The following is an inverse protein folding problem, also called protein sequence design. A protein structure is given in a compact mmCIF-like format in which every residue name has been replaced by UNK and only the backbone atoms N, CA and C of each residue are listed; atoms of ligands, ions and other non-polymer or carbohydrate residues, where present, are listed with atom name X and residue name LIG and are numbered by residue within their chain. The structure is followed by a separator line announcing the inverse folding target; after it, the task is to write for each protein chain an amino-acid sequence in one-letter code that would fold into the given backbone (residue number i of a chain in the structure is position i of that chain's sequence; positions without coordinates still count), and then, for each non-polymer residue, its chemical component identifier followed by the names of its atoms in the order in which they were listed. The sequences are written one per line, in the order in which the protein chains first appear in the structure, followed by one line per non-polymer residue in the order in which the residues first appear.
data_IF_476135670436
#
_entry.id   IF_476135670436
#
_cell.length_a   1.000
_cell.length_b   1.000
_cell.length_c   1.000
_cell.angle_alpha   90.00
_cell.angle_beta   90.00
_cell.angle_gamma   90.00
#
_symmetry.space_group_name_H-M   'P 1'
#
loop_
_entity.id
_entity.type
_entity.pdbx_description
1 polymer ?
#
# COMPACT_ATOMS: atom_id res chain seq x y z
N UNK A 1 20.80 -24.03 -68.22
CA UNK A 1 21.82 -22.60 -67.48
C UNK A 1 20.79 -22.04 -67.08
N UNK A 2 20.95 -21.17 -66.04
CA UNK A 2 20.41 -19.84 -65.79
C UNK A 2 18.60 -19.19 -65.65
N UNK A 3 17.94 -18.86 -65.02
CA UNK A 3 18.21 -18.10 -63.91
C UNK A 3 17.39 -16.99 -63.91
N UNK A 4 16.47 -16.10 -62.97
CA UNK A 4 15.59 -17.04 -62.12
C UNK A 4 14.66 -16.33 -60.78
N UNK A 5 13.62 -15.98 -61.05
CA UNK A 5 12.87 -15.57 -60.17
C UNK A 5 13.34 -13.83 -59.89
N UNK A 6 12.03 -12.93 -60.32
CA UNK A 6 10.72 -12.84 -59.88
C UNK A 6 10.72 -11.14 -59.04
N UNK A 7 9.94 -10.09 -59.57
CA UNK A 7 9.57 -8.74 -58.76
C UNK A 7 10.18 -8.15 -57.83
N UNK A 8 9.98 -6.90 -58.05
CA UNK A 8 9.31 -6.15 -56.95
C UNK A 8 9.08 -4.41 -57.48
N UNK A 9 8.45 -3.86 -57.03
CA UNK A 9 8.51 -2.52 -57.29
C UNK A 9 7.11 -2.15 -56.32
N UNK A 10 7.47 -0.91 -55.98
CA UNK A 10 6.13 0.64 -55.13
C UNK A 10 7.58 1.88 -54.98
N UNK A 11 7.09 2.86 -55.25
CA UNK A 11 7.21 4.25 -54.21
C UNK A 11 6.36 5.45 -55.39
N UNK A 12 5.56 5.93 -54.74
CA UNK A 12 5.20 7.26 -54.50
C UNK A 12 3.73 7.53 -54.43
N UNK A 13 3.44 7.89 -52.88
CA UNK A 13 2.23 8.78 -52.41
C UNK A 13 2.04 8.29 -51.02
N UNK A 14 1.81 8.68 -50.06
CA UNK A 14 1.26 10.40 -49.90
C UNK A 14 0.85 10.66 -48.64
N UNK A 15 1.57 11.76 -47.79
CA UNK A 15 1.49 12.11 -46.73
C UNK A 15 -0.26 12.32 -46.16
N UNK A 16 -0.58 11.07 -44.97
CA UNK A 16 -1.50 10.98 -44.19
C UNK A 16 -1.66 10.16 -43.38
N UNK A 17 -0.90 10.19 -41.98
CA UNK A 17 -0.74 9.11 -40.75
C UNK A 17 -0.38 10.25 -39.74
N UNK A 18 -1.96 10.10 -39.03
CA UNK A 18 -1.89 10.68 -38.02
C UNK A 18 -1.35 10.14 -36.83
N UNK A 19 -0.34 10.90 -35.75
CA UNK A 19 0.42 10.22 -34.95
C UNK A 19 -0.44 9.77 -33.57
N UNK A 20 -1.03 8.15 -33.99
CA UNK A 20 -1.78 7.85 -32.64
C UNK A 20 -0.54 7.89 -31.86
N UNK A 21 -0.15 8.87 -31.05
CA UNK A 21 0.57 8.70 -29.59
C UNK A 21 0.10 7.55 -28.66
N UNK A 22 0.60 6.24 -28.83
CA UNK A 22 0.23 5.44 -27.53
C UNK A 22 0.89 5.56 -26.80
N UNK A 23 -0.05 6.05 -25.85
CA UNK A 23 0.89 6.00 -24.19
C UNK A 23 0.85 5.14 -24.05
N UNK A 24 1.90 3.80 -24.04
CA UNK A 24 2.10 3.11 -23.00
C UNK A 24 2.61 3.54 -22.02
N UNK A 25 1.40 3.14 -21.26
CA UNK A 25 1.55 3.51 -19.41
C UNK A 25 2.66 2.51 -19.06
N UNK A 26 3.90 2.96 -19.16
CA UNK A 26 5.04 2.69 -18.10
C UNK A 26 4.72 2.30 -17.08
N UNK A 27 3.59 0.79 -16.62
CA UNK A 27 3.75 0.13 -15.25
C UNK A 27 5.06 -0.15 -15.44
N UNK A 28 5.73 -0.09 -13.69
CA UNK A 28 7.14 -0.41 -14.19
C UNK A 28 6.86 -2.14 -14.51
N UNK A 29 7.75 -3.00 -14.80
CA UNK A 29 7.72 -4.45 -14.90
C UNK A 29 8.42 -4.85 -13.23
N UNK A 30 7.52 -5.62 -12.44
CA UNK A 30 7.62 -5.63 -11.11
C UNK A 30 8.33 -6.94 -11.68
N UNK A 31 9.57 -7.22 -10.83
CA UNK A 31 10.74 -8.44 -11.08
C UNK A 31 10.66 -9.21 -9.51
N UNK A 32 10.84 -10.04 -9.66
CA UNK A 32 11.50 -11.05 -8.06
C UNK A 32 12.35 -9.86 -7.45
N UNK A 33 13.14 -9.47 -8.05
CA UNK A 33 14.41 -8.46 -7.37
C UNK A 33 14.12 -7.37 -6.47
N UNK A 34 12.89 -6.97 -7.16
CA UNK A 34 11.98 -5.72 -6.02
C UNK A 34 10.86 -6.33 -5.13
N UNK A 35 10.83 -7.37 -4.09
CA UNK A 35 10.37 -8.07 -3.44
C UNK A 35 11.16 -7.90 -2.61
N UNK A 36 10.63 -6.71 -1.37
CA UNK A 36 11.35 -6.97 0.02
C UNK A 36 11.73 -7.98 0.59
N UNK A 37 12.89 -8.31 1.26
CA UNK A 37 13.51 -9.68 2.14
C UNK A 37 12.68 -9.38 2.98
N UNK A 38 12.95 -10.35 4.31
CA UNK A 38 12.21 -10.55 5.29
C UNK A 38 10.78 -10.19 5.49
N UNK A 39 9.97 -10.19 4.38
CA UNK A 39 8.77 -9.75 4.37
C UNK A 39 8.64 -8.42 4.45
N UNK A 40 9.70 -7.42 4.13
CA UNK A 40 9.41 -6.07 3.82
C UNK A 40 9.24 -5.90 5.62
N UNK A 41 9.81 -6.81 7.01
CA UNK A 41 9.64 -6.11 8.33
C UNK A 41 10.60 -5.14 8.56
N UNK A 42 9.71 -4.12 9.09
CA UNK A 42 10.71 -3.07 9.57
C UNK A 42 12.03 -3.43 11.03
N UNK A 43 13.39 -3.18 10.64
CA UNK A 43 14.30 -3.47 11.64
C UNK A 43 13.68 -4.10 13.06
N UNK A 44 13.28 -2.93 13.73
CA UNK A 44 12.75 -2.68 14.87
C UNK A 44 12.21 -3.26 15.50
N UNK A 45 11.59 -4.20 14.46
CA UNK A 45 10.47 -5.05 14.98
C UNK A 45 10.54 -6.41 15.47
N UNK A 46 10.04 -6.96 16.43
CA UNK A 46 10.78 -8.23 17.22
C UNK A 46 9.39 -9.47 16.47
N UNK A 47 9.71 -9.44 15.10
CA UNK A 47 9.08 -10.66 14.67
C UNK A 47 9.66 -11.79 14.39
N UNK A 48 10.82 -11.96 14.55
CA UNK A 48 11.45 -12.92 14.17
C UNK A 48 10.91 -14.50 13.97
N UNK A 49 10.63 -14.78 15.74
CA UNK A 49 10.02 -15.88 16.22
C UNK A 49 8.39 -16.78 15.72
N UNK A 50 7.91 -15.36 15.05
CA UNK A 50 6.59 -14.95 13.94
C UNK A 50 6.66 -15.87 12.54
N UNK A 51 7.83 -14.86 11.98
CA UNK A 51 8.27 -14.99 11.14
C UNK A 51 9.09 -16.46 10.39
N UNK A 52 9.84 -17.13 11.37
CA UNK A 52 10.20 -18.38 11.49
C UNK A 52 9.34 -19.16 11.63
N UNK A 53 8.25 -19.09 12.17
CA UNK A 53 7.05 -20.31 12.30
C UNK A 53 6.55 -19.86 11.35
N UNK A 54 6.02 -18.90 10.61
CA UNK A 54 5.11 -19.01 9.26
C UNK A 54 5.99 -19.49 7.88
N UNK A 55 7.68 -19.42 8.30
CA UNK A 55 8.47 -20.31 6.63
C UNK A 55 8.67 -21.50 7.29
N UNK A 56 8.40 -22.16 8.52
CA UNK A 56 8.56 -23.76 8.61
C UNK A 56 7.18 -24.06 8.33
N UNK A 57 6.05 -23.45 8.14
CA UNK A 57 4.47 -23.69 8.29
C UNK A 57 4.70 -23.98 6.47
N UNK A 58 5.10 -23.20 5.82
CA UNK A 58 4.63 -23.57 4.24
C UNK A 58 5.36 -23.60 3.69
N UNK A 59 5.44 -25.36 2.98
CA UNK A 59 5.46 -26.26 2.58
C UNK A 59 6.03 -25.90 1.16
N UNK A 60 7.29 -25.38 0.41
CA UNK A 60 7.41 -25.57 -0.94
C UNK A 60 6.60 -26.14 -1.69
N UNK A 61 6.96 -27.41 -1.65
CA UNK A 61 6.00 -28.07 -2.67
C UNK A 61 4.57 -27.61 -2.96
N UNK A 62 3.92 -27.58 -1.55
CA UNK A 62 2.79 -26.79 -1.36
C UNK A 62 2.21 -25.73 -2.00
N UNK A 63 3.46 -24.71 -2.05
CA UNK A 63 3.26 -23.14 -2.85
C UNK A 63 3.71 -23.52 -4.31
N UNK A 64 4.65 -24.22 -4.56
CA UNK A 64 4.48 -24.72 -6.42
C UNK A 64 2.88 -24.96 -6.36
N UNK A 65 2.36 -26.29 -6.40
CA UNK A 65 1.29 -26.69 -6.58
C UNK A 65 0.19 -25.65 -6.89
N UNK A 66 0.15 -24.51 -5.60
CA UNK A 66 -0.87 -23.45 -5.87
C UNK A 66 -0.77 -22.49 -6.76
N UNK A 67 0.94 -22.44 -7.21
CA UNK A 67 1.43 -22.18 -8.21
C UNK A 67 0.96 -21.89 -9.36
N UNK A 68 1.02 -23.24 -9.83
CA UNK A 68 0.90 -24.05 -10.78
C UNK A 68 -1.01 -23.45 -11.17
N UNK A 69 -1.59 -24.02 -9.86
CA UNK A 69 -2.98 -24.14 -10.33
C UNK A 69 -3.82 -23.01 -10.33
N UNK A 70 -2.94 -21.31 -9.84
CA UNK A 70 -3.46 -20.56 -9.71
C UNK A 70 -3.21 -20.01 -11.63
N UNK A 71 -2.43 -20.12 -11.88
CA UNK A 71 -1.90 -19.31 -13.06
C UNK A 71 -2.50 -20.37 -14.29
N UNK A 72 -2.77 -21.75 -13.68
CA UNK A 72 -4.31 -22.46 -15.10
C UNK A 72 -5.03 -21.65 -15.00
N UNK A 73 -6.01 -21.19 -13.36
CA UNK A 73 -7.26 -21.00 -13.52
C UNK A 73 -7.23 -19.12 -14.27
N UNK A 74 -5.67 -18.59 -13.66
CA UNK A 74 -5.59 -17.29 -15.01
C UNK A 74 -4.71 -17.04 -15.25
N UNK A 75 -4.81 -17.36 -16.84
CA UNK A 75 -3.75 -17.72 -18.08
C UNK A 75 -3.54 -16.23 -18.34
N UNK A 76 -3.82 -15.18 -17.72
CA UNK A 76 -3.46 -13.59 -18.43
C UNK A 76 -2.43 -12.81 -17.22
N UNK A 77 -2.25 -13.87 -16.21
CA UNK A 77 -1.34 -13.09 -15.03
C UNK A 77 -0.19 -14.03 -14.98
N UNK A 78 0.50 -13.37 -14.72
CA UNK A 78 2.22 -14.05 -14.98
C UNK A 78 2.98 -14.97 -13.57
N UNK A 79 3.83 -15.88 -13.63
CA UNK A 79 4.40 -16.19 -12.07
C UNK A 79 4.26 -14.77 -11.45
N UNK A 80 5.16 -14.08 -11.61
CA UNK A 80 5.21 -12.64 -10.88
C UNK A 80 4.46 -12.09 -10.05
N UNK A 81 3.03 -11.87 -10.95
CA UNK A 81 1.79 -11.16 -9.92
C UNK A 81 1.62 -12.73 -9.10
N UNK A 82 1.99 -13.78 -9.16
CA UNK A 82 1.40 -14.48 -8.40
C UNK A 82 2.64 -15.08 -7.00
N UNK A 83 3.73 -14.40 -7.62
CA UNK A 83 4.90 -14.10 -6.24
C UNK A 83 4.73 -12.85 -5.56
N UNK A 84 4.01 -11.47 -6.46
CA UNK A 84 3.55 -10.76 -4.96
C UNK A 84 2.57 -10.99 -4.17
N UNK A 85 1.33 -11.51 -4.66
CA UNK A 85 0.21 -11.47 -4.05
C UNK A 85 0.63 -12.43 -2.47
N UNK A 86 1.50 -13.68 -3.21
CA UNK A 86 1.70 -14.67 -2.17
C UNK A 86 2.70 -13.61 -1.26
N UNK A 87 3.87 -12.63 -1.51
CA UNK A 87 4.18 -12.08 -0.87
C UNK A 87 3.48 -10.94 0.38
N UNK A 88 1.84 -10.35 -0.55
CA UNK A 88 0.99 -9.91 0.75
C UNK A 88 0.59 -10.85 1.19
N UNK A 89 -0.06 -12.06 1.12
CA UNK A 89 -0.93 -13.05 1.49
C UNK A 89 -0.14 -13.45 3.16
N UNK A 90 1.62 -13.25 3.05
CA UNK A 90 2.11 -14.39 3.95
C UNK A 90 1.98 -12.98 4.96
N UNK A 91 2.26 -11.61 4.59
CA UNK A 91 2.10 -10.34 5.43
C UNK A 91 0.67 -10.32 6.09
N UNK A 92 -0.47 -10.68 5.08
CA UNK A 92 -1.73 -11.00 5.88
C UNK A 92 -2.00 -12.43 6.82
N UNK A 93 -1.89 -13.25 6.44
CA UNK A 93 -1.52 -14.70 7.58
C UNK A 93 -0.46 -14.13 8.71
N UNK A 94 0.34 -13.26 8.56
CA UNK A 94 0.82 -12.43 9.53
C UNK A 94 0.14 -12.04 10.79
N UNK A 95 -0.45 -10.70 9.83
CA UNK A 95 -1.51 -10.16 10.70
C UNK A 95 -2.59 -10.78 11.18
N UNK A 96 -3.25 -12.26 10.69
CA UNK A 96 -3.95 -12.84 11.04
C UNK A 96 -3.76 -14.07 12.60
N UNK A 97 -2.74 -13.98 12.65
CA UNK A 97 -2.05 -14.66 13.68
C UNK A 97 -1.79 -13.25 14.94
N UNK A 98 -1.92 -12.29 14.50
CA UNK A 98 -1.62 -11.70 15.89
C UNK A 98 -2.72 -10.59 16.34
N UNK A 99 -3.83 -10.47 15.36
CA UNK A 99 -4.88 -9.67 15.54
C UNK A 99 -6.18 -10.63 15.37
N UNK A 100 -7.12 -10.58 16.67
CA UNK A 100 -8.49 -11.35 16.63
C UNK A 100 -9.08 -11.20 15.78
N UNK A 101 -9.45 -10.14 14.95
CA UNK A 101 -10.27 -9.77 13.53
C UNK A 101 -9.48 -8.78 12.67
N UNK A 102 -9.24 -9.42 11.54
CA UNK A 102 -8.68 -9.30 9.94
C UNK A 102 -9.49 -9.89 8.91
N UNK A 103 -10.05 -8.61 8.79
CA UNK A 103 -10.74 -9.31 6.77
C UNK A 103 -9.43 -8.97 5.76
N UNK A 104 -10.04 -9.69 4.83
CA UNK A 104 -9.70 -9.72 3.44
C UNK A 104 -10.02 -8.33 2.47
N UNK A 105 -8.92 -7.44 2.90
CA UNK A 105 -9.16 -6.22 1.86
C UNK A 105 -8.59 -6.29 0.51
N UNK A 106 -7.96 -7.17 0.13
CA UNK A 106 -7.35 -7.45 -1.73
C UNK A 106 -8.26 -8.41 -2.44
N UNK A 107 -8.72 -8.46 -2.95
CA UNK A 107 -9.76 -9.50 -3.93
C UNK A 107 -7.88 -10.58 -4.56
N UNK A 108 -7.27 -10.02 -5.10
CA UNK A 108 -6.16 -10.62 -5.55
C UNK A 108 -5.33 -11.44 -4.62
N UNK A 109 -5.09 -10.56 -3.42
CA UNK A 109 -4.56 -11.80 -2.10
C UNK A 109 -5.73 -13.05 -1.83
N UNK A 110 -7.09 -12.64 -1.85
CA UNK A 110 -8.12 -13.50 -1.68
C UNK A 110 -8.04 -14.62 -2.39
N UNK A 111 -7.91 -14.03 -3.81
CA UNK A 111 -7.63 -15.27 -4.91
C UNK A 111 -6.70 -16.01 -4.74
N UNK A 112 -5.39 -15.58 -4.23
CA UNK A 112 -4.44 -16.68 -3.67
C UNK A 112 -4.69 -17.58 -2.70
N UNK A 113 -5.62 -17.00 -1.92
CA UNK A 113 -5.48 -17.41 -0.72
C UNK A 113 -6.90 -18.90 -0.87
N UNK A 114 -7.70 -18.72 -2.11
CA UNK A 114 -8.88 -19.22 -1.96
C UNK A 114 -7.89 -20.74 -3.19
N UNK A 115 -7.22 -20.81 -3.72
CA UNK A 115 -6.27 -21.46 -4.81
C UNK A 115 -5.68 -22.56 -3.38
N UNK A 116 -5.25 -21.53 -2.42
CA UNK A 116 -4.77 -22.72 -1.11
C UNK A 116 -5.09 -23.02 -0.24
N UNK A 117 -6.27 -23.11 -0.44
CA UNK A 117 -7.90 -23.60 0.82
C UNK A 117 -8.15 -25.03 0.00
N UNK A 118 -8.11 -24.55 -1.58
CA UNK A 118 -8.22 -25.96 -2.73
C UNK A 118 -7.51 -27.51 -2.74
N UNK A 119 -6.34 -27.00 -2.20
CA UNK A 119 -5.64 -28.37 -1.45
C UNK A 119 -5.61 -28.70 0.14
N UNK A 120 -7.07 -28.87 0.66
CA UNK A 120 -7.32 -29.29 1.51
C UNK A 120 -6.52 -29.69 2.99
N UNK A 121 -5.90 -30.74 2.47
CA UNK A 121 -5.09 -31.71 3.62
C UNK A 121 -3.85 -30.49 4.04
N UNK A 122 -2.92 -30.21 2.68
CA UNK A 122 -1.97 -29.22 2.82
C UNK A 122 -2.25 -28.33 3.59
N UNK A 123 -3.71 -27.06 3.37
CA UNK A 123 -3.66 -26.00 4.14
C UNK A 123 -3.98 -25.80 5.54
N UNK A 124 -5.03 -27.54 5.55
CA UNK A 124 -4.92 -27.63 7.43
C UNK A 124 -4.18 -28.02 7.81
N UNK A 125 -2.74 -28.50 7.35
CA UNK A 125 -1.24 -28.75 7.90
C UNK A 125 -0.72 -27.44 8.55
N UNK A 126 -0.36 -26.44 7.00
CA UNK A 126 -0.23 -24.82 7.33
C UNK A 126 -0.81 -24.74 8.18
N UNK A 127 -2.26 -24.46 8.38
CA UNK A 127 -3.10 -23.99 9.35
C UNK A 127 -2.78 -24.05 11.04
N UNK A 128 -2.74 -25.55 11.13
CA UNK A 128 -2.59 -26.26 12.28
C UNK A 128 -1.10 -25.39 12.88
N UNK A 129 0.21 -25.74 12.21
CA UNK A 129 1.22 -25.61 12.28
C UNK A 129 1.63 -24.13 12.49
N UNK A 130 1.36 -23.16 11.78
CA UNK A 130 1.38 -22.03 11.83
C UNK A 130 0.46 -21.01 12.93
N UNK A 131 -0.82 -21.78 13.00
CA UNK A 131 -1.96 -20.96 14.00
C UNK A 131 -2.39 -21.17 15.41
N UNK A 132 -1.89 -22.79 15.26
CA UNK A 132 -2.41 -23.76 16.41
C UNK A 132 -3.96 -23.90 15.70
N UNK A 133 -4.86 -23.87 15.02
CA UNK A 133 -6.02 -23.95 14.53
C UNK A 133 -6.20 -24.04 12.89
N UNK A 134 -7.08 -24.64 12.99
CA UNK A 134 -7.77 -23.85 11.26
C UNK A 134 -7.81 -22.68 11.29
N UNK A 135 -7.76 -21.85 10.13
CA UNK A 135 -7.71 -20.53 10.09
C UNK A 135 -9.08 -20.75 8.65
N UNK A 136 -9.66 -20.50 9.46
CA UNK A 136 -11.06 -20.67 8.80
C UNK A 136 -10.96 -19.23 7.96
N UNK A 137 -11.51 -19.39 6.45
CA UNK A 137 -11.77 -18.47 5.67
C UNK A 137 -13.91 -18.11 5.49
N UNK A 138 -14.08 -16.76 5.09
CA UNK A 138 -15.08 -16.42 5.11
C UNK A 138 -15.18 -15.75 3.74
N UNK A 139 -15.98 -16.35 2.55
CA UNK A 139 -15.67 -15.29 1.37
C UNK A 139 -16.45 -14.14 1.74
N UNK A 140 -16.11 -13.34 1.33
CA UNK A 140 -16.37 -12.26 0.88
C UNK A 140 -17.33 -11.83 -0.07
N UNK A 141 -18.83 -12.09 0.18
CA UNK A 141 -19.76 -12.11 -0.77
C UNK A 141 -20.22 -11.10 -1.04
N UNK A 142 -20.20 -10.24 -0.08
CA UNK A 142 -20.51 -8.88 -0.23
C UNK A 142 -19.75 -8.19 0.51
N UNK A 143 -18.99 -7.40 -0.02
CA UNK A 143 -17.97 -6.32 0.77
C UNK A 143 -18.69 -5.45 1.90
N UNK A 144 -19.33 -5.43 3.07
CA UNK A 144 -19.54 -4.55 3.52
C UNK A 144 -18.23 -3.37 3.98
N UNK A 145 -18.79 -1.74 3.82
CA UNK A 145 -18.03 -0.73 4.67
C UNK A 145 -17.66 -1.37 5.69
N UNK A 146 -15.99 -1.82 6.04
CA UNK A 146 -15.92 -2.09 7.11
C UNK A 146 -14.48 -0.92 7.65
N UNK A 147 -14.73 0.02 7.81
CA UNK A 147 -14.16 1.58 7.45
C UNK A 147 -13.54 1.39 9.20
N UNK A 148 -13.47 0.90 9.93
CA UNK A 148 -13.07 0.81 11.53
C UNK A 148 -11.87 -0.13 11.79
N UNK A 149 -11.90 -1.55 10.91
CA UNK A 149 -11.33 -2.49 11.06
C UNK A 149 -10.60 -1.89 9.89
N UNK A 150 -10.37 -1.74 8.92
CA UNK A 150 -9.90 -1.41 7.77
C UNK A 150 -8.86 -0.11 8.25
N UNK A 151 -9.06 0.72 9.18
CA UNK A 151 -8.22 1.37 9.58
C UNK A 151 -7.24 0.64 10.68
N UNK A 152 -8.02 0.43 11.85
CA UNK A 152 -6.76 -0.76 12.57
C UNK A 152 -5.71 -1.72 12.01
N UNK A 153 -6.37 -2.12 10.46
CA UNK A 153 -5.64 -2.87 9.81
C UNK A 153 -4.45 -1.78 9.02
N UNK A 154 -4.53 -0.82 8.45
CA UNK A 154 -3.74 0.02 8.04
C UNK A 154 -2.67 0.61 9.26
N UNK A 155 -3.34 0.97 9.96
CA UNK A 155 -2.56 1.06 11.57
C UNK A 155 -1.54 -0.16 11.85
N UNK A 156 -1.68 -1.41 11.64
CA UNK A 156 -1.26 -2.60 12.58
C UNK A 156 0.09 -2.65 11.43
N UNK A 157 -0.32 -2.63 9.94
CA UNK A 157 0.32 -2.91 8.84
C UNK A 157 1.75 -1.93 8.82
N UNK A 158 1.18 -0.63 8.75
CA UNK A 158 2.66 0.20 9.15
C UNK A 158 2.93 0.38 10.09
N UNK A 159 3.18 0.27 11.44
CA UNK A 159 3.81 -0.64 12.83
C UNK A 159 4.90 -1.95 12.35
N UNK A 160 4.38 -2.62 11.11
CA UNK A 160 5.04 -3.92 11.11
C UNK A 160 5.80 -4.21 9.56
N UNK A 161 5.30 -3.44 9.10
CA UNK A 161 5.81 -3.57 7.21
C UNK A 161 6.13 -2.58 6.68
N UNK A 162 7.28 -2.40 5.92
CA UNK A 162 7.50 -1.12 4.75
C UNK A 162 6.13 -1.71 3.55
N UNK A 163 5.49 -0.45 3.79
CA UNK A 163 4.49 -0.09 2.33
C UNK A 163 5.15 0.02 1.04
N UNK A 164 5.17 -0.55 0.08
CA UNK A 164 5.72 -0.81 -1.39
C UNK A 164 4.69 -0.12 -2.17
N UNK A 165 5.06 0.72 -3.54
CA UNK A 165 4.03 0.28 -4.24
C UNK A 165 3.24 -0.35 -4.45
N UNK A 166 3.48 -1.61 -5.02
CA UNK A 166 2.87 -2.75 -4.71
C UNK A 166 1.67 -3.19 -3.68
N UNK A 167 1.89 -2.90 -2.65
CA UNK A 167 1.50 -2.94 -1.20
C UNK A 167 0.43 -1.72 -1.20
N UNK A 168 0.30 -0.61 -1.63
CA UNK A 168 -0.08 0.38 -1.96
C UNK A 168 -1.76 0.29 -3.24
N UNK A 169 -0.78 -0.58 -4.48
CA UNK A 169 -2.36 -0.87 -5.47
C UNK A 169 -2.63 -1.87 -5.13
N UNK A 170 -2.35 -3.33 -4.20
CA UNK A 170 -2.96 -4.59 -3.61
C UNK A 170 -4.01 -4.02 -2.43
N UNK A 171 -3.53 -3.51 -1.43
CA UNK A 171 -4.56 -3.59 -0.32
C UNK A 171 -4.97 -2.04 -0.69
N UNK A 172 -4.89 -0.95 -1.48
CA UNK A 172 -5.88 0.17 -1.99
C UNK A 172 -4.95 1.12 -1.31
N UNK A 173 -5.61 2.32 -0.81
CA UNK A 173 -5.39 3.88 -0.50
C UNK A 173 -5.04 3.37 1.18
N UNK A 174 -3.85 3.49 1.63
CA UNK A 174 -4.02 3.34 3.34
C UNK A 174 -4.35 4.39 3.77
N UNK A 175 -4.59 4.45 5.35
CA UNK A 175 -5.10 5.56 6.06
C UNK A 175 -6.03 6.68 5.59
N UNK A 176 -7.43 5.82 4.63
CA UNK A 176 -8.15 6.57 3.90
C UNK A 176 -9.30 6.75 5.42
N UNK A 177 -9.60 5.69 6.32
CA UNK A 177 -10.66 6.20 7.50
C UNK A 177 -9.93 6.40 8.66
N UNK A 178 -10.56 7.24 9.94
CA UNK A 178 -10.04 7.31 11.08
C UNK A 178 -10.14 6.02 11.70
N UNK A 179 -8.94 5.63 12.63
CA UNK A 179 -9.35 4.17 13.84
C UNK A 179 -10.40 5.08 14.99
N UNK A 180 -11.34 3.97 15.09
CA UNK A 180 -12.54 4.25 15.88
C UNK A 180 -12.35 5.14 17.36
N UNK A 181 -12.81 6.16 17.56
CA UNK A 181 -12.57 6.97 18.74
C UNK A 181 -12.59 5.97 20.39
N UNK A 182 -13.71 4.92 20.42
CA UNK A 182 -13.89 3.88 21.28
C UNK A 182 -12.45 2.88 21.63
N UNK A 183 -12.18 1.75 20.16
CA UNK A 183 -10.93 1.59 20.31
C UNK A 183 -9.21 2.72 20.78
N UNK A 184 -9.52 3.94 20.33
CA UNK A 184 -8.45 4.85 20.69
C UNK A 184 -8.70 4.63 22.13
N UNK A 185 -9.68 5.49 23.05
CA UNK A 185 -9.93 5.43 24.49
C UNK A 185 -9.44 4.48 25.07
N UNK A 186 -10.25 3.32 24.83
CA UNK A 186 -9.96 1.89 25.91
C UNK A 186 -8.04 1.70 25.28
N UNK A 187 -7.48 1.99 24.61
CA UNK A 187 -5.87 2.10 24.42
C UNK A 187 -5.45 2.69 25.34
N UNK A 188 -5.78 4.05 25.65
CA UNK A 188 -5.34 5.17 26.27
C UNK A 188 -5.99 4.44 28.06
N UNK A 189 -6.54 4.20 28.13
CA UNK A 189 -7.13 4.22 29.51
C UNK A 189 -6.95 2.57 30.46
N UNK A 190 -6.94 1.66 29.26
CA UNK A 190 -6.70 0.13 29.51
C UNK A 190 -5.29 -0.30 29.97
N UNK A 191 -5.57 -1.28 30.66
CA UNK A 191 -4.27 -2.02 31.09
C UNK A 191 -3.07 -2.73 29.74
N UNK A 192 -2.35 -3.07 29.41
CA UNK A 192 -1.93 -3.58 28.22
C UNK A 192 -2.39 -5.26 28.31
N UNK A 193 -2.55 -5.60 29.34
CA UNK A 193 -3.15 -7.43 29.52
C UNK A 193 -4.57 -7.18 29.19
N UNK A 194 -5.95 -6.22 29.78
CA UNK A 194 -7.00 -6.63 29.27
C UNK A 194 -6.83 -5.79 27.10
N UNK A 195 -5.96 -4.89 27.03
CA UNK A 195 -5.80 -4.61 25.44
C UNK A 195 -5.34 -6.01 24.86
N UNK A 196 -4.42 -6.38 25.34
CA UNK A 196 -3.32 -8.01 25.01
C UNK A 196 -5.27 -8.94 24.15
N UNK A 197 -5.76 -9.32 25.46
CA UNK A 197 -7.06 -10.20 25.55
C UNK A 197 -8.20 -10.01 24.52
N UNK A 198 -8.30 -8.18 24.39
CA UNK A 198 -9.05 -7.68 23.78
C UNK A 198 -8.39 -7.99 22.00
N UNK A 199 -7.82 -7.18 22.02
CA UNK A 199 -7.64 -7.06 20.47
C UNK A 199 -6.44 -8.25 19.76
N UNK A 200 -5.82 -8.92 20.29
CA UNK A 200 -4.92 -9.92 20.45
C UNK A 200 -4.97 -11.16 20.11
N UNK A 201 -4.15 -12.47 19.42
CA UNK A 201 -4.02 -13.67 20.03
C UNK A 201 -2.94 -13.82 20.28
N UNK A 202 -2.97 -13.78 21.53
CA UNK A 202 -1.44 -13.98 22.16
C UNK A 202 -1.30 -15.84 22.42
N UNK A 203 -0.01 -15.59 21.70
CA UNK A 203 1.11 -16.94 22.40
C UNK A 203 2.32 -16.89 22.45
N UNK A 204 2.97 -17.90 22.68
CA UNK A 204 4.45 -17.65 23.24
C UNK A 204 5.57 -17.32 22.02
N UNK A 205 4.81 -17.61 20.56
CA UNK A 205 5.73 -17.21 19.90
C UNK A 205 5.36 -15.23 19.48
N UNK A 206 4.12 -14.82 19.63
CA UNK A 206 3.93 -13.56 19.56
C UNK A 206 3.66 -12.61 20.28
N UNK A 207 4.69 -13.05 22.34
CA UNK A 207 4.24 -12.05 22.89
C UNK A 207 4.55 -10.81 22.69
N UNK A 208 6.42 -10.83 22.80
CA UNK A 208 6.60 -9.58 22.59
C UNK A 208 6.03 -8.50 21.44
N UNK A 209 5.85 -9.31 20.15
CA UNK A 209 5.18 -8.83 19.02
C UNK A 209 3.72 -7.76 19.50
N UNK A 210 3.25 -8.59 19.93
CA UNK A 210 1.76 -7.87 20.71
C UNK A 210 1.91 -6.74 22.33
N UNK A 211 2.80 -6.98 22.81
CA UNK A 211 3.57 -5.78 23.22
C UNK A 211 4.34 -4.93 22.77
N UNK A 212 4.99 -4.70 21.82
CA UNK A 212 5.66 -3.41 21.24
C UNK A 212 4.57 -3.07 20.44
N UNK A 213 3.43 -3.42 20.07
CA UNK A 213 2.43 -3.17 19.15
C UNK A 213 1.35 -2.20 20.27
N UNK A 214 1.02 -2.64 21.40
CA UNK A 214 0.57 -2.24 22.36
C UNK A 214 1.11 -0.83 22.71
N UNK A 215 2.50 -0.94 23.13
CA UNK A 215 3.15 0.03 23.13
C UNK A 215 3.52 1.06 22.54
N UNK A 216 3.01 0.79 21.04
CA UNK A 216 3.34 1.84 19.78
C UNK A 216 2.38 2.55 19.91
N UNK A 217 0.79 1.92 19.92
CA UNK A 217 -0.62 2.43 20.17
C UNK A 217 -0.82 3.67 21.05
N UNK A 218 0.09 3.16 22.66
CA UNK A 218 -0.07 4.07 24.15
C UNK A 218 0.71 5.14 23.26
N UNK A 219 2.02 4.90 23.41
CA UNK A 219 2.85 6.21 22.74
C UNK A 219 2.22 7.20 21.75
N UNK A 220 2.02 6.81 20.80
CA UNK A 220 1.51 7.50 19.91
C UNK A 220 0.06 8.55 20.03
N UNK A 221 -0.56 7.64 21.12
CA UNK A 221 -1.71 8.83 22.09
C UNK A 221 -1.11 9.82 22.64
N UNK A 222 -0.33 9.19 23.77
CA UNK A 222 0.54 10.27 24.51
C UNK A 222 1.27 11.54 23.47
N UNK A 223 2.24 11.13 22.35
CA UNK A 223 2.60 11.76 21.24
C UNK A 223 1.55 12.98 21.13
N UNK A 224 0.47 12.40 20.93
CA UNK A 224 -0.59 13.35 19.94
C UNK A 224 -1.24 13.96 21.14
N UNK A 225 -1.51 13.81 22.12
CA UNK A 225 -1.99 14.75 23.12
C UNK A 225 -0.62 16.05 23.69
N UNK A 226 0.42 15.54 23.59
CA UNK A 226 1.69 17.01 23.82
C UNK A 226 1.53 17.83 22.26
N UNK A 227 1.56 16.89 21.41
CA UNK A 227 1.09 17.30 20.45
C UNK A 227 -0.46 18.51 20.44
N UNK A 228 -1.11 18.00 20.79
CA UNK A 228 -2.87 18.66 20.71
C UNK A 228 -2.46 19.81 21.69
N UNK A 229 -1.71 19.86 22.88
CA UNK A 229 -1.26 20.91 24.00
C UNK A 229 -0.87 21.75 23.19
N UNK A 230 0.34 21.64 22.49
CA UNK A 230 1.28 23.05 21.75
C UNK A 230 0.61 23.54 20.88
N UNK A 231 -0.35 22.94 19.74
CA UNK A 231 -0.54 23.33 18.49
C UNK A 231 -1.78 22.24 18.18
N UNK A 232 -2.98 22.53 18.18
CA UNK A 232 -4.36 21.99 18.30
C UNK A 232 -4.37 21.47 16.63
N UNK A 233 -4.06 22.03 15.92
CA UNK A 233 -3.96 21.94 14.46
C UNK A 233 -3.11 20.71 14.05
N UNK A 234 -2.11 19.97 15.04
CA UNK A 234 -0.67 19.64 15.39
C UNK A 234 0.08 19.67 13.45
N UNK A 235 1.52 19.23 13.81
CA UNK A 235 2.41 19.71 12.52
C UNK A 235 2.98 17.91 12.32
N UNK A 236 3.16 17.62 11.75
CA UNK A 236 3.96 16.35 10.96
C UNK A 236 4.38 16.60 9.79
N UNK A 237 5.64 16.00 9.66
CA UNK A 237 5.92 15.97 8.32
C UNK A 237 5.88 14.91 7.23
N UNK A 238 5.57 15.77 6.13
CA UNK A 238 5.02 14.89 5.49
C UNK A 238 5.71 13.72 4.32
N UNK A 239 4.85 12.49 3.89
CA UNK A 239 5.99 11.39 3.41
C UNK A 239 5.84 11.87 1.62
N UNK A 240 7.09 11.64 1.24
CA UNK A 240 6.69 11.30 -0.39
C UNK A 240 7.40 10.27 -0.65
N UNK A 241 7.56 9.09 -0.24
CA UNK A 241 8.31 8.16 -0.56
C UNK A 241 7.48 6.92 -0.15
N UNK A 242 7.59 5.92 -0.70
CA UNK A 242 6.57 4.36 -0.54
C UNK A 242 8.09 3.94 0.56
N UNK A 243 7.96 3.30 1.39
CA UNK A 243 9.12 2.35 2.96
C UNK A 243 8.31 2.37 4.27
N UNK A 244 8.82 2.63 5.12
CA UNK A 244 8.09 2.90 6.75
C UNK A 244 7.36 4.18 6.47
N UNK A 245 5.78 3.81 7.10
CA UNK A 245 5.01 4.50 7.14
C UNK A 245 4.25 4.83 8.36
N UNK A 246 5.60 4.86 9.46
CA UNK A 246 5.01 4.91 10.90
C UNK A 246 4.29 6.25 11.29
N UNK A 247 5.30 7.10 10.92
CA UNK A 247 4.57 8.87 11.05
C UNK A 247 3.82 9.10 10.40
N UNK A 248 3.02 8.30 9.28
CA UNK A 248 1.51 8.40 8.52
C UNK A 248 0.64 8.09 9.66
N UNK A 249 1.06 6.96 10.78
CA UNK A 249 0.13 6.07 11.32
C UNK A 249 -0.18 7.28 12.36
N UNK A 250 0.46 7.62 13.21
CA UNK A 250 0.97 9.22 14.16
C UNK A 250 -0.14 9.69 13.51
N UNK A 251 -0.12 10.72 12.08
CA UNK A 251 -0.96 11.58 11.44
C UNK A 251 -2.40 11.10 11.75
N UNK A 252 -2.50 9.65 10.95
CA UNK A 252 -4.24 8.70 11.91
C UNK A 252 -4.33 9.05 12.76
N UNK A 253 -3.68 8.39 14.12
CA UNK A 253 -3.50 8.60 15.63
C UNK A 253 -4.32 9.77 16.44
N UNK A 254 -3.89 11.00 15.86
CA UNK A 254 -4.00 12.67 16.20
C UNK A 254 -5.29 12.55 15.51
N UNK A 255 -5.70 12.65 14.33
CA UNK A 255 -6.93 13.37 13.95
C UNK A 255 -8.24 12.13 14.07
N UNK A 256 -7.67 11.22 14.12
CA UNK A 256 -9.05 10.18 14.53
C UNK A 256 -8.99 10.34 16.37
N UNK A 257 -8.34 10.51 16.87
CA UNK A 257 -8.90 11.17 18.43
C UNK A 257 -9.33 12.36 18.61
N UNK A 258 -8.72 13.44 17.64
CA UNK A 258 -9.60 15.04 17.61
C UNK A 258 -10.30 15.36 16.86
N UNK A 259 -10.77 14.81 15.80
CA UNK A 259 -11.16 15.60 14.42
C UNK A 259 -11.63 14.55 13.82
N UNK A 260 -12.33 13.12 14.35
CA UNK A 260 -12.91 11.98 13.90
C UNK A 260 -13.45 12.44 12.57
N UNK A 261 -14.46 13.24 12.97
CA UNK A 261 -15.42 13.12 11.92
C UNK A 261 -15.29 14.10 10.18
N UNK A 262 -14.15 15.12 10.40
CA UNK A 262 -13.33 16.07 9.79
C UNK A 262 -12.00 15.45 9.27
N UNK A 263 -11.78 14.12 9.89
CA UNK A 263 -10.46 13.21 9.35
C UNK A 263 -10.09 13.30 8.15
N UNK A 264 -10.59 13.15 7.31
CA UNK A 264 -9.73 12.60 6.09
C UNK A 264 -10.05 14.17 5.37
N UNK A 265 -10.28 15.52 5.63
CA UNK A 265 -9.87 16.78 5.49
C UNK A 265 -8.09 17.03 6.00
N UNK A 266 -8.08 16.57 7.21
CA UNK A 266 -6.80 16.90 7.18
C UNK A 266 -5.49 15.48 7.06
N UNK A 267 -6.29 14.26 7.12
CA UNK A 267 -5.11 13.39 6.49
C UNK A 267 -4.55 13.40 5.10
N UNK A 268 -5.51 13.63 4.02
CA UNK A 268 -4.81 13.69 2.98
C UNK A 268 -4.33 14.49 2.53
N UNK A 269 -3.71 15.59 3.26
CA UNK A 269 -2.96 16.67 3.02
C UNK A 269 -1.27 16.06 3.85
N UNK A 270 -1.50 14.94 4.39
CA UNK A 270 -0.28 14.27 4.36
C UNK A 270 0.05 12.94 3.67
N UNK A 271 -1.38 12.58 3.47
CA UNK A 271 -1.44 11.20 2.59
C UNK A 271 -0.76 10.70 1.14
N UNK A 272 -1.15 12.09 0.70
CA UNK A 272 -0.67 12.26 -0.76
C UNK A 272 0.04 13.53 -0.56
N UNK A 273 1.12 13.17 -1.45
CA UNK A 273 2.50 14.45 -1.73
C UNK A 273 2.06 14.66 -3.24
N UNK A 274 1.43 15.68 -3.49
CA UNK A 274 1.16 16.58 -4.47
C UNK A 274 -0.42 16.10 -5.41
N UNK A 275 -1.00 17.04 -5.02
CA UNK A 275 -2.26 17.13 -5.93
C UNK A 275 -1.99 18.23 -7.42
N UNK A 276 -1.03 17.73 -8.15
CA UNK A 276 -0.93 18.32 -9.63
C UNK A 276 -1.75 17.74 -10.17
N UNK A 277 -2.81 18.64 -10.22
CA UNK A 277 -3.84 18.81 -11.82
C UNK A 277 -4.12 17.25 -12.00
N UNK A 278 -4.67 16.24 -11.65
CA UNK A 278 -5.46 15.63 -12.28
C UNK A 278 -7.46 15.69 -12.57
N UNK A 279 -8.04 16.60 -13.20
CA UNK A 279 -9.31 16.34 -13.24
C UNK A 279 -9.91 14.95 -14.29
N UNK A 280 -10.75 14.17 -13.58
CA UNK A 280 -11.64 13.23 -13.52
C UNK A 280 -10.83 12.02 -13.80
N UNK A 281 -11.96 11.08 -12.60
CA UNK A 281 -12.31 9.43 -13.07
C UNK A 281 -11.86 8.47 -12.50
N UNK A 282 -10.82 8.43 -12.26
CA UNK A 282 -9.54 7.25 -12.22
C UNK A 282 -8.65 7.75 -10.29
N UNK A 283 -9.35 6.23 -9.52
CA UNK A 283 -8.88 6.07 -8.54
C UNK A 283 -7.27 5.66 -8.46
N UNK A 284 -6.79 6.68 -9.33
CA UNK A 284 -5.00 6.13 -8.77
C UNK A 284 -4.40 7.58 -8.63
N UNK A 285 -4.01 7.41 -7.19
CA UNK A 285 -3.13 8.73 -6.62
C UNK A 285 -2.05 7.70 -6.61
N UNK A 286 -0.62 8.07 -7.08
CA UNK A 286 0.58 7.57 -7.61
C UNK A 286 1.37 8.63 -6.80
N UNK A 287 2.24 7.99 -6.34
CA UNK A 287 3.21 9.03 -5.65
C UNK A 287 4.11 8.89 -6.37
N UNK A 288 4.82 9.69 -7.03
CA UNK A 288 5.99 9.77 -7.88
C UNK A 288 6.92 9.95 -7.17
N UNK A 289 8.34 8.92 -6.99
CA UNK A 289 9.34 9.08 -6.32
C UNK A 289 9.50 9.36 -7.11
N UNK A 290 10.89 10.54 -7.31
CA UNK A 290 12.53 10.71 -8.08
C UNK A 290 13.13 9.84 -7.21
N UNK A 291 13.58 8.77 -8.37
CA UNK A 291 14.14 8.00 -7.98
C UNK A 291 16.00 9.18 -8.82
N UNK A 292 16.76 9.67 -7.94
CA UNK A 292 18.55 9.89 -7.96
C UNK A 292 19.62 9.88 -7.59
N UNK A 293 19.48 8.52 -7.53
CA UNK A 293 21.37 8.29 -7.29
C UNK A 293 22.04 7.57 -7.76
N UNK A 294 23.31 8.36 -8.39
CA UNK A 294 24.34 8.16 -9.02
C UNK A 294 25.16 9.28 -8.87
N UNK A 295 26.30 9.00 -8.48
CA UNK A 295 27.82 9.61 -8.43
C UNK A 295 28.71 9.89 -9.44
N UNK A 296 29.27 11.26 -9.37
CA UNK A 296 31.62 11.15 -9.62
C UNK A 296 30.95 11.85 -11.13
N UNK A 297 31.89 13.30 -10.43
CA UNK A 297 32.69 13.86 -11.51
C UNK A 297 32.73 13.92 -12.93
N UNK A 298 32.53 15.71 -13.21
CA UNK A 298 32.79 16.14 -14.87
C UNK A 298 33.46 17.39 -14.32
N UNK A 299 34.63 18.37 -15.21
CA UNK A 299 34.99 19.33 -14.97
C UNK A 299 34.03 20.63 -15.61
N UNK A 300 34.32 21.76 -15.09
CA UNK A 300 34.80 22.60 -15.97
C UNK A 300 33.81 23.70 -16.92
N UNK A 301 33.28 24.98 -15.95
CA UNK A 301 32.40 25.65 -17.26
C UNK A 301 31.99 27.20 -16.34
N UNK A 302 32.87 28.05 -16.47
CA UNK A 302 32.72 29.57 -16.39
C UNK A 302 32.43 29.95 -17.83
N UNK A 303 30.69 30.63 -16.91
CA UNK A 303 30.00 31.59 -17.91
C UNK A 303 29.33 32.47 -17.05
N UNK A 304 29.39 34.03 -17.16
CA UNK A 304 28.97 34.74 -16.74
C UNK A 304 27.59 35.59 -17.86
N UNK A 305 26.40 35.68 -17.68
CA UNK A 305 25.37 36.71 -17.89
C UNK A 305 24.18 36.79 -17.17
N UNK A 306 23.41 37.47 -16.68
CA UNK A 306 23.11 38.65 -16.65
C UNK A 306 22.42 39.32 -17.83
N UNK A 307 21.06 39.35 -17.91
CA UNK A 307 19.72 39.97 -18.06
C UNK A 307 18.88 39.64 -17.57
N UNK A 308 17.73 40.08 -16.46
CA UNK A 308 17.24 41.57 -16.99
C UNK A 308 15.37 41.37 -17.56
N UNK A 309 14.85 41.21 -16.33
CA UNK A 309 13.18 41.92 -16.34
C UNK A 309 12.48 42.30 -17.66
N UNK A 310 11.60 42.38 -17.41
CA UNK A 310 10.81 42.75 -17.66
C UNK A 310 9.10 42.59 -17.26
N UNK A 311 8.21 43.24 -16.41
CA UNK A 311 6.75 43.11 -16.45
C UNK A 311 6.17 44.31 -17.38
N UNK A 312 5.17 43.22 -17.99
CA UNK A 312 3.98 44.26 -18.74
C UNK A 312 2.50 43.41 -18.04
N UNK A 313 2.16 43.91 -17.10
CA UNK A 313 0.73 45.05 -17.32
C UNK A 313 -0.70 44.14 -17.68
N UNK A 314 -1.71 44.85 -16.61
CA UNK A 314 -2.66 44.34 -16.32
C UNK A 314 -4.02 45.15 -17.15
N UNK A 315 -5.03 44.36 -17.17
CA UNK A 315 -6.31 44.82 -18.05
C UNK A 315 -6.56 43.93 -19.25
N UNK A 316 -7.83 43.83 -19.46
CA UNK A 316 -8.98 43.71 -18.94
C UNK A 316 -10.58 43.02 -18.64
N UNK A 317 -11.58 43.62 -18.04
CA UNK A 317 -12.47 42.22 -17.71
C UNK A 317 -13.74 42.35 -19.33
N UNK A 318 -13.99 41.67 -19.08
CA UNK A 318 -15.61 41.16 -20.19
C UNK A 318 -16.28 40.50 -19.03
N UNK A 319 -17.54 40.66 -18.67
CA UNK A 319 -18.54 40.05 -18.16
C UNK A 319 -19.52 39.66 -19.27
N UNK A 320 -20.05 38.50 -19.21
CA UNK A 320 -21.12 38.28 -19.87
C UNK A 320 -21.67 37.25 -18.87
N UNK A 321 -23.26 37.21 -18.53
CA UNK A 321 -24.41 36.73 -17.96
C UNK A 321 -25.47 36.93 -18.64
N UNK A 322 -25.86 35.43 -18.77
CA UNK A 322 -27.33 35.23 -19.75
C UNK A 322 -27.79 34.39 -18.39
N UNK A 323 -29.13 34.45 -18.25
CA UNK A 323 -29.80 33.57 -17.27
C UNK A 323 -31.54 33.77 -17.84
N UNK A 324 -32.21 32.89 -17.58
CA UNK A 324 -33.74 32.55 -17.29
C UNK A 324 -34.17 31.94 -19.02
N UNK A 325 -35.06 31.07 -19.17
CA UNK A 325 -35.73 30.33 -18.92
C UNK A 325 -36.89 29.44 -19.29
N UNK A 326 -36.92 27.82 -18.59
CA UNK A 326 -38.09 27.15 -18.60
C UNK A 326 -38.38 25.69 -18.27
#
# INVERSE_FOLDING_TARGET
MIGGIIIAGIMLAGLAAGVITLVVKNQPKLSKENIPSRLGILDHVPFEPVLNKLNASLDEDYIQQVKGRFLQENPKLTEHDFEWWLFELKRYFLLSNILKITPMFSKEVDEVWHTMILFTQKYQIFSERFLGQMLHHTPNIHPEPAPQERAFFDWAFSQLFQVTKFSWKTWGSFFKYPVDTKLLKEFNESSIEALKEKYFKVNEDNKELIEYLVSKMKKQLSEAEVMYQVDKKGRFTRISTYGEMTSLSLVMVFFSYYYFDEYWNYAKLYAFANPGHYTSGCTTAVFCGSSSTDHHHGDGGSSHSSCSSSSCSSSNCSSCGSGCSS
#
